data_IF_202450440614
#
_entry.id   IF_202450440614
#
_cell.length_a   1.000
_cell.length_b   1.000
_cell.length_c   1.000
_cell.angle_alpha   90.00
_cell.angle_beta   90.00
_cell.angle_gamma   90.00
#
_symmetry.space_group_name_H-M   'P 1'
#
loop_
_entity.id
_entity.type
_entity.pdbx_description
1 polymer ?
#
# COMPACT_ATOMS: atom_id res chain seq x y z
N UNK A 1 -63.76 -21.25 -5.95
CA UNK A 1 -63.04 -20.11 -4.95
C UNK A 1 -61.77 -20.70 -4.33
N UNK A 2 -61.96 -22.15 -4.35
CA UNK A 2 -60.98 -22.44 -3.46
C UNK A 2 -59.86 -23.20 -4.17
N UNK A 3 -59.98 -23.47 -5.90
CA UNK A 3 -59.13 -24.24 -6.36
C UNK A 3 -57.90 -23.00 -6.99
N UNK A 4 -58.61 -21.44 -6.95
CA UNK A 4 -57.84 -20.58 -7.15
C UNK A 4 -56.65 -20.51 -6.28
N UNK A 5 -56.59 -20.84 -5.35
CA UNK A 5 -56.05 -19.95 -4.26
C UNK A 5 -54.56 -21.33 -3.41
N UNK A 6 -55.13 -22.42 -3.92
CA UNK A 6 -54.12 -23.39 -4.00
C UNK A 6 -52.82 -23.55 -5.37
N UNK A 7 -53.32 -23.17 -6.53
CA UNK A 7 -52.54 -22.57 -7.30
C UNK A 7 -51.25 -21.39 -7.21
N UNK A 8 -52.09 -20.44 -6.87
CA UNK A 8 -50.78 -19.31 -6.69
C UNK A 8 -49.81 -19.58 -5.27
N UNK A 9 -50.36 -20.42 -4.33
CA UNK A 9 -49.20 -20.75 -3.36
C UNK A 9 -48.32 -21.90 -3.84
N UNK A 10 -48.43 -23.00 -4.70
CA UNK A 10 -47.75 -23.60 -5.45
C UNK A 10 -46.53 -22.35 -6.39
N UNK A 11 -47.06 -21.75 -7.13
CA UNK A 11 -46.09 -20.83 -7.78
C UNK A 11 -45.01 -19.94 -7.46
N UNK A 12 -45.55 -19.71 -6.08
CA UNK A 12 -44.67 -18.86 -4.83
C UNK A 12 -43.58 -19.51 -4.01
N UNK A 13 -44.22 -20.86 -3.70
CA UNK A 13 -43.14 -22.26 -3.34
C UNK A 13 -41.75 -22.31 -4.27
N UNK A 14 -42.36 -22.44 -5.38
CA UNK A 14 -41.24 -22.93 -6.39
C UNK A 14 -40.08 -21.64 -7.16
N UNK A 15 -40.75 -20.43 -6.87
CA UNK A 15 -40.03 -19.00 -7.16
C UNK A 15 -39.11 -18.66 -6.40
N UNK A 16 -39.86 -18.83 -4.83
CA UNK A 16 -38.83 -18.83 -3.88
C UNK A 16 -37.61 -20.25 -3.73
N UNK A 17 -38.23 -21.16 -3.86
CA UNK A 17 -37.09 -22.53 -4.03
C UNK A 17 -35.82 -22.11 -4.90
N UNK A 18 -36.29 -21.53 -5.99
CA UNK A 18 -35.13 -21.04 -7.08
C UNK A 18 -34.26 -19.69 -6.94
N UNK A 19 -35.17 -18.78 -6.31
CA UNK A 19 -34.67 -17.82 -5.02
C UNK A 19 -33.24 -17.99 -3.95
N UNK A 20 -33.67 -19.00 -3.38
CA UNK A 20 -32.85 -19.34 -2.37
C UNK A 20 -31.67 -20.63 -2.84
N UNK A 21 -32.10 -20.84 -3.60
CA UNK A 21 -31.19 -21.85 -4.52
C UNK A 21 -29.91 -21.32 -4.89
N UNK A 22 -30.14 -20.30 -5.93
CA UNK A 22 -29.48 -19.02 -6.84
C UNK A 22 -28.67 -18.44 -5.71
N UNK A 23 -29.37 -17.95 -4.22
CA UNK A 23 -28.54 -17.38 -3.31
C UNK A 23 -27.74 -18.36 -2.67
N UNK A 24 -27.74 -19.87 -2.45
CA UNK A 24 -26.95 -20.94 -2.06
C UNK A 24 -25.46 -20.89 -2.67
N UNK A 25 -26.31 -21.34 -4.12
CA UNK A 25 -25.12 -21.45 -5.26
C UNK A 25 -24.56 -19.78 -5.68
N UNK A 26 -24.47 -18.82 -5.05
CA UNK A 26 -23.91 -17.61 -5.32
C UNK A 26 -23.11 -17.52 -4.14
N UNK A 27 -23.29 -18.08 -2.84
CA UNK A 27 -22.56 -18.02 -1.74
C UNK A 27 -21.71 -19.17 -1.63
N UNK A 28 -22.11 -19.80 -2.19
CA UNK A 28 -20.66 -21.33 -2.23
C UNK A 28 -19.82 -21.01 -3.71
N UNK A 29 -20.02 -20.22 -4.40
CA UNK A 29 -19.17 -19.85 -5.72
C UNK A 29 -18.27 -18.46 -5.28
N UNK A 30 -18.71 -17.64 -4.22
CA UNK A 30 -17.57 -16.69 -3.89
C UNK A 30 -17.32 -17.29 -2.64
N UNK A 31 -17.52 -18.18 -1.88
CA UNK A 31 -16.55 -18.68 -1.23
C UNK A 31 -15.50 -19.65 -1.65
N UNK A 32 -15.79 -20.18 -2.89
CA UNK A 32 -14.84 -21.04 -3.60
C UNK A 32 -13.71 -20.12 -4.10
N UNK A 33 -14.18 -18.83 -5.18
CA UNK A 33 -13.22 -17.87 -5.31
C UNK A 33 -12.61 -17.55 -4.40
N UNK A 34 -12.96 -17.08 -2.97
CA UNK A 34 -11.83 -16.63 -2.31
C UNK A 34 -10.88 -17.35 -1.49
N UNK A 35 -11.58 -18.98 -1.32
CA UNK A 35 -10.83 -19.88 -0.81
C UNK A 35 -9.26 -20.17 -1.71
N UNK A 36 -9.47 -19.98 -3.05
CA UNK A 36 -8.93 -20.65 -4.07
C UNK A 36 -7.89 -19.10 -4.45
N UNK A 37 -8.15 -17.80 -4.52
CA UNK A 37 -7.61 -16.78 -4.21
C UNK A 37 -6.46 -16.79 -2.80
N UNK A 38 -7.01 -16.91 -2.20
CA UNK A 38 -6.37 -17.17 -0.59
C UNK A 38 -5.23 -18.56 -0.96
N UNK A 39 -5.25 -19.53 -1.54
CA UNK A 39 -4.40 -20.09 -1.82
C UNK A 39 -3.47 -19.95 -2.55
N UNK A 40 -3.99 -19.28 -3.79
CA UNK A 40 -2.48 -18.90 -4.86
C UNK A 40 -2.17 -17.60 -4.04
N UNK A 41 -2.28 -17.05 -3.27
CA UNK A 41 -1.62 -15.60 -2.43
C UNK A 41 -1.09 -16.42 -1.13
N UNK A 42 -1.81 -17.54 -0.39
CA UNK A 42 -0.13 -17.82 0.42
C UNK A 42 1.00 -18.34 -0.01
N UNK A 43 0.58 -19.09 -1.55
CA UNK A 43 1.61 -20.34 -2.20
C UNK A 43 2.37 -19.15 -2.65
N UNK A 44 2.17 -18.13 -2.95
CA UNK A 44 3.34 -16.94 -3.98
C UNK A 44 3.89 -16.42 -2.68
N UNK A 45 3.18 -16.93 -1.82
CA UNK A 45 3.88 -15.58 -0.16
C UNK A 45 5.11 -16.96 0.52
N UNK A 46 4.57 -18.45 0.62
CA UNK A 46 5.12 -19.25 1.11
C UNK A 46 6.30 -19.81 -0.20
N UNK A 47 6.44 -19.66 -1.50
CA UNK A 47 7.61 -20.30 -1.78
C UNK A 47 8.84 -19.41 -1.77
N UNK A 48 8.52 -18.10 -1.48
CA UNK A 48 9.61 -16.97 -1.39
C UNK A 48 10.69 -17.46 -0.03
N UNK A 49 9.68 -17.62 0.98
CA UNK A 49 9.75 -18.02 2.70
C UNK A 49 10.76 -18.92 3.15
N UNK A 50 10.43 -20.05 1.70
CA UNK A 50 11.30 -21.69 1.84
C UNK A 50 12.43 -21.06 0.50
N UNK A 51 12.77 -20.16 -0.37
CA UNK A 51 13.91 -20.13 -1.17
C UNK A 51 14.82 -18.68 -0.75
N UNK A 52 14.27 -17.75 0.26
CA UNK A 52 15.55 -17.36 1.13
C UNK A 52 15.83 -17.47 2.25
N UNK A 53 17.10 -18.75 2.24
CA UNK A 53 18.04 -19.47 2.90
C UNK A 53 19.12 -18.78 2.60
N UNK A 54 19.01 -16.98 2.79
CA UNK A 54 19.95 -16.36 3.58
C UNK A 54 20.89 -16.76 4.43
N UNK A 55 21.92 -16.67 5.06
CA UNK A 55 22.82 -16.81 6.14
C UNK A 55 21.35 -17.06 7.49
N UNK A 56 22.58 -17.74 8.79
CA UNK A 56 21.65 -17.71 9.97
C UNK A 56 21.80 -16.31 10.63
N UNK A 57 20.48 -15.40 10.67
CA UNK A 57 20.49 -14.05 11.43
C UNK A 57 20.86 -14.28 12.48
N UNK A 58 21.97 -13.44 13.09
CA UNK A 58 21.96 -13.12 14.72
C UNK A 58 21.11 -12.12 15.33
N UNK A 59 20.83 -12.60 16.65
CA UNK A 59 19.78 -12.22 17.33
C UNK A 59 20.17 -10.65 17.17
N UNK A 60 22.13 -10.61 17.56
CA UNK A 60 22.32 -9.02 18.12
C UNK A 60 22.10 -8.02 16.75
N UNK A 61 22.05 -8.96 15.62
CA UNK A 61 21.98 -7.80 13.97
C UNK A 61 20.96 -7.19 14.30
N UNK A 62 20.84 -6.02 15.20
CA UNK A 62 19.09 -5.52 15.36
C UNK A 62 18.89 -4.97 14.00
N UNK A 63 20.11 -4.62 12.90
CA UNK A 63 19.62 -4.20 11.40
C UNK A 63 18.77 -5.37 10.74
N UNK A 64 19.64 -6.59 11.09
CA UNK A 64 18.70 -7.99 9.94
C UNK A 64 17.85 -8.67 10.68
N UNK A 65 17.35 -7.70 11.68
CA UNK A 65 16.60 -8.17 12.79
C UNK A 65 15.29 -7.44 12.13
N UNK A 66 15.66 -6.14 12.35
CA UNK A 66 14.37 -4.79 11.57
C UNK A 66 13.80 -5.09 10.20
N UNK A 67 15.30 -5.75 9.01
CA UNK A 67 14.42 -6.23 8.10
C UNK A 67 13.66 -7.49 8.20
N UNK A 68 13.86 -8.23 9.11
CA UNK A 68 12.98 -9.59 9.30
C UNK A 68 11.99 -9.39 9.89
N UNK A 69 11.39 -7.88 10.98
CA UNK A 69 10.47 -7.45 11.07
C UNK A 69 9.50 -7.19 10.73
N UNK A 70 10.04 -6.36 9.40
CA UNK A 70 9.38 -5.42 8.04
C UNK A 70 8.77 -6.63 7.42
N UNK A 71 9.43 -7.90 6.66
CA UNK A 71 9.30 -8.98 6.14
C UNK A 71 7.93 -9.38 6.45
N UNK A 72 8.08 -9.94 7.45
CA UNK A 72 7.00 -10.43 8.25
C UNK A 72 5.54 -9.56 8.48
N UNK A 73 5.74 -8.29 9.14
CA UNK A 73 4.74 -7.65 8.68
C UNK A 73 3.92 -6.97 7.74
N UNK A 74 4.79 -7.05 6.25
CA UNK A 74 4.42 -6.68 5.10
C UNK A 74 3.89 -7.72 4.68
N UNK A 75 4.04 -9.00 5.00
CA UNK A 75 3.31 -9.97 4.62
C UNK A 75 1.95 -10.42 5.01
N UNK A 76 1.99 -10.06 6.40
CA UNK A 76 0.75 -10.34 7.25
C UNK A 76 -0.32 -8.78 6.65
N UNK A 77 0.40 -7.77 6.28
CA UNK A 77 -0.62 -6.73 6.14
C UNK A 77 -0.81 -6.74 4.27
N UNK A 78 0.21 -7.64 3.41
CA UNK A 78 -0.47 -7.72 2.04
C UNK A 78 -1.67 -8.85 2.48
N UNK A 79 -2.22 -10.03 3.08
CA UNK A 79 -2.60 -10.87 3.51
C UNK A 79 -3.69 -10.58 3.74
N UNK A 80 -4.22 -9.23 4.79
CA UNK A 80 -4.86 -8.88 4.93
C UNK A 80 -5.83 -7.94 4.33
N UNK A 81 -4.80 -6.90 3.45
CA UNK A 81 -5.72 -6.01 2.86
C UNK A 81 -6.12 -7.06 1.35
N UNK A 82 -5.87 -8.04 1.20
CA UNK A 82 -6.27 -8.62 0.05
C UNK A 82 -7.46 -9.60 0.22
N UNK A 83 -7.32 -10.01 1.63
CA UNK A 83 -8.67 -10.70 2.17
C UNK A 83 -9.63 -9.72 2.55
N UNK A 84 -9.42 -8.10 3.15
CA UNK A 84 -10.77 -7.43 2.98
C UNK A 84 -11.10 -7.10 2.22
N UNK A 85 -10.41 -6.84 0.71
CA UNK A 85 -11.43 -6.24 -0.55
C UNK A 85 -12.25 -7.49 -0.66
N UNK A 86 -12.10 -7.96 -0.09
CA UNK A 86 -14.28 -8.90 -0.18
C UNK A 86 -14.74 -8.14 0.48
N UNK A 87 -14.52 -7.49 1.24
CA UNK A 87 -15.43 -7.15 2.26
C UNK A 87 -16.08 -5.57 2.10
N UNK A 88 -15.58 -4.85 0.78
CA UNK A 88 -15.89 -3.62 0.29
C UNK A 88 -16.55 -4.06 -1.53
N UNK A 89 -16.81 -2.61 -1.90
CA UNK A 89 -17.50 -2.79 -2.86
C UNK A 89 -17.14 -1.78 -4.02
N UNK A 90 -17.32 -2.13 -5.00
CA UNK A 90 -17.19 -1.27 -6.22
C UNK A 90 -15.74 -0.59 -6.66
N UNK A 91 -15.09 0.47 -6.41
CA UNK A 91 -13.99 1.17 -7.03
C UNK A 91 -13.04 1.32 -5.42
N UNK A 92 -13.54 0.91 -4.25
CA UNK A 92 -12.68 0.43 -3.01
C UNK A 92 -11.62 -0.82 -2.99
N UNK A 93 -12.36 -1.64 -3.71
CA UNK A 93 -11.89 -2.86 -4.19
C UNK A 93 -10.49 -2.61 -4.88
N UNK A 94 -10.34 -1.17 -5.73
CA UNK A 94 -8.86 -1.20 -6.20
C UNK A 94 -8.04 -0.79 -5.16
N UNK A 95 -8.84 0.22 -4.23
CA UNK A 95 -7.95 0.83 -3.91
C UNK A 95 -7.24 -0.14 -2.32
N UNK A 96 -7.96 -1.24 -2.13
CA UNK A 96 -7.56 -2.39 -0.79
C UNK A 96 -6.44 -3.50 -1.82
N UNK A 97 -6.44 -3.42 -3.04
CA UNK A 97 -5.78 -4.17 -3.95
C UNK A 97 -4.28 -3.20 -4.47
N UNK A 98 -4.13 -2.09 -4.46
CA UNK A 98 -3.33 -1.10 -4.42
C UNK A 98 -2.64 -1.08 -2.87
N UNK A 99 -3.46 -0.90 -2.05
CA UNK A 99 -2.89 -1.38 -0.82
C UNK A 99 -2.18 -2.70 -0.45
N UNK A 100 -2.60 -3.62 -0.97
CA UNK A 100 -2.23 -5.39 -0.56
C UNK A 100 -0.73 -5.34 -1.59
N UNK A 101 -0.77 -4.43 -2.65
CA UNK A 101 0.63 -4.68 -3.71
C UNK A 101 1.57 -3.93 -3.29
N UNK A 102 1.70 -2.55 -2.46
CA UNK A 102 2.26 -2.05 -1.60
C UNK A 102 3.43 -2.91 -0.83
N UNK A 103 2.87 -3.38 0.18
CA UNK A 103 3.18 -4.43 1.12
C UNK A 103 3.44 -5.57 0.58
N UNK A 104 3.25 -6.12 -0.53
CA UNK A 104 3.59 -7.36 -1.14
C UNK A 104 4.59 -6.85 -1.88
N UNK A 105 4.76 -6.06 -2.57
CA UNK A 105 6.37 -5.79 -3.24
C UNK A 105 7.02 -5.08 -2.12
N UNK A 106 6.84 -4.59 -0.87
CA UNK A 106 7.87 -4.59 -0.09
C UNK A 106 8.61 -5.78 0.59
N UNK A 107 7.51 -6.58 1.28
CA UNK A 107 7.25 -7.75 1.64
C UNK A 107 8.57 -8.77 0.70
N UNK A 108 8.40 -8.63 -0.79
CA UNK A 108 9.35 -9.52 -1.57
C UNK A 108 10.72 -8.62 -1.36
N UNK A 109 10.91 -7.31 -1.63
CA UNK A 109 12.34 -6.67 -1.52
C UNK A 109 12.72 -6.88 -0.29
N UNK A 110 11.99 -6.74 0.69
CA UNK A 110 12.57 -6.82 2.15
C UNK A 110 12.72 -7.90 2.56
N UNK A 111 12.64 -9.15 2.24
CA UNK A 111 13.23 -10.25 2.34
C UNK A 111 14.27 -10.76 1.60
N UNK A 112 14.49 -10.17 0.52
CA UNK A 112 15.57 -9.90 -0.53
C UNK A 112 16.91 -9.38 -0.19
N UNK A 113 16.55 -8.10 0.30
CA UNK A 113 17.31 -7.41 1.13
C UNK A 113 17.64 -7.85 2.45
N UNK A 114 17.12 -8.61 3.20
CA UNK A 114 17.81 -8.76 4.47
C UNK A 114 18.86 -9.96 3.95
N UNK A 115 18.60 -10.72 2.98
CA UNK A 115 19.99 -11.65 2.72
C UNK A 115 21.14 -11.18 1.89
N UNK A 116 21.04 -9.53 1.14
CA UNK A 116 22.21 -8.88 0.72
C UNK A 116 23.04 -8.48 2.06
N UNK A 117 22.28 -8.32 3.32
CA UNK A 117 22.77 -7.45 4.60
C UNK A 117 23.36 -8.69 5.49
N UNK A 118 22.67 -9.83 5.50
CA UNK A 118 23.33 -10.64 6.34
C UNK A 118 24.71 -10.97 5.41
N UNK A 119 24.40 -11.00 4.07
CA UNK A 119 25.60 -11.69 3.78
C UNK A 119 26.89 -10.89 3.21
N UNK A 120 26.97 -9.87 3.28
CA UNK A 120 27.98 -8.74 2.95
C UNK A 120 27.52 -8.37 4.04
N UNK A 121 26.91 -7.51 4.93
CA UNK A 121 26.76 -6.61 5.90
C UNK A 121 26.59 -5.09 5.52
N UNK A 122 26.82 -4.84 4.04
CA UNK A 122 26.29 -3.90 3.08
C UNK A 122 24.91 -3.28 2.68
N UNK A 123 25.03 -1.77 2.95
CA UNK A 123 23.63 -1.62 2.70
C UNK A 123 22.47 -1.72 1.01
N UNK A 124 21.58 -2.23 0.89
CA UNK A 124 21.38 -2.73 0.36
C UNK A 124 20.15 -1.72 -0.30
N UNK A 125 21.44 -0.48 -0.92
CA UNK A 125 20.77 1.00 -1.23
C UNK A 125 19.65 1.08 -3.16
N UNK A 126 20.29 0.13 -3.50
CA UNK A 126 19.69 -0.46 -5.37
C UNK A 126 18.35 -1.15 -4.88
N UNK A 127 18.02 -2.10 -3.99
CA UNK A 127 17.10 -2.94 -4.29
C UNK A 127 16.10 -2.14 -3.47
N UNK A 128 16.55 -1.34 -2.51
CA UNK A 128 15.67 -0.64 -1.39
C UNK A 128 14.91 0.84 -2.53
N UNK A 129 16.19 1.17 -3.68
CA UNK A 129 15.09 2.12 -4.44
C UNK A 129 14.07 1.61 -5.62
N UNK A 130 14.41 -0.03 -6.01
CA UNK A 130 13.57 -0.58 -6.46
C UNK A 130 12.08 -0.66 -5.93
N UNK A 131 12.09 -1.24 -4.51
CA UNK A 131 11.37 -1.48 -3.80
C UNK A 131 10.51 0.05 -3.84
N UNK A 132 11.24 1.22 -3.65
CA UNK A 132 10.60 2.48 -3.30
C UNK A 132 10.14 3.11 -4.97
N UNK A 133 10.50 2.60 -5.91
CA UNK A 133 10.19 3.06 -7.12
C UNK A 133 8.97 2.34 -7.97
N UNK A 134 8.50 1.41 -7.06
CA UNK A 134 7.05 0.59 -7.34
C UNK A 134 6.24 0.74 -6.26
N UNK A 135 6.48 0.95 -4.92
CA UNK A 135 5.50 1.38 -4.32
C UNK A 135 4.92 2.81 -3.65
N UNK A 136 5.91 3.76 -3.67
CA UNK A 136 5.67 5.08 -3.57
C UNK A 136 4.64 6.00 -4.80
N UNK A 137 4.76 5.42 -5.92
CA UNK A 137 4.00 5.95 -6.60
C UNK A 137 2.79 5.59 -6.87
N UNK A 138 2.75 4.01 -5.91
CA UNK A 138 1.58 3.60 -5.73
C UNK A 138 0.29 4.07 -4.57
N UNK A 139 1.53 4.39 -3.79
CA UNK A 139 1.44 5.12 -2.74
C UNK A 139 0.80 6.67 -3.35
N UNK A 140 1.21 7.51 -4.26
CA UNK A 140 0.98 9.10 -4.27
C UNK A 140 -0.46 8.66 -5.37
N UNK A 141 -0.30 7.69 -6.00
CA UNK A 141 -1.47 7.26 -6.95
C UNK A 141 -2.90 7.04 -6.47
N UNK A 142 -2.57 6.45 -5.19
CA UNK A 142 -3.78 6.28 -3.64
C UNK A 142 -4.70 7.19 -3.28
N UNK A 143 -3.99 8.66 -3.53
CA UNK A 143 -5.32 9.74 -3.45
C UNK A 143 -5.70 10.04 -4.58
N UNK A 144 -5.32 9.80 -5.64
CA UNK A 144 -6.62 9.89 -6.66
C UNK A 144 -7.19 8.37 -6.42
N UNK A 145 -7.03 7.68 -6.44
CA UNK A 145 -7.97 6.26 -6.79
C UNK A 145 -8.72 6.58 -5.51
N UNK A 146 -8.64 6.93 -4.30
CA UNK A 146 -9.78 7.04 -3.09
C UNK A 146 -10.81 8.08 -3.21
N UNK A 147 -10.20 9.24 -4.00
CA UNK A 147 -10.53 10.35 -4.55
C UNK A 147 -11.78 9.90 -5.53
N UNK A 148 -11.36 9.54 -6.92
CA UNK A 148 -12.47 8.39 -7.94
C UNK A 148 -12.78 7.66 -7.57
N UNK A 149 -13.34 7.11 -6.52
CA UNK A 149 -13.82 5.92 -6.31
C UNK A 149 -15.19 6.76 -5.49
N UNK A 150 -15.27 7.81 -5.40
CA UNK A 150 -16.56 8.89 -4.87
C UNK A 150 -16.72 10.02 -5.41
N UNK A 151 -15.99 10.22 -6.09
CA UNK A 151 -16.36 11.56 -6.79
C UNK A 151 -15.49 11.88 -8.20
N UNK A 152 -15.81 12.81 -9.09
CA UNK A 152 -15.14 12.92 -10.27
C UNK A 152 -13.77 13.71 -9.68
N UNK A 153 -12.72 13.28 -10.74
CA UNK A 153 -11.23 13.70 -10.45
C UNK A 153 -10.82 14.00 -11.78
N UNK A 154 -10.55 15.25 -12.02
CA UNK A 154 -9.18 14.98 -13.02
C UNK A 154 -8.36 14.30 -13.26
N UNK A 155 -7.49 13.62 -14.38
CA UNK A 155 -6.89 12.61 -14.74
C UNK A 155 -5.71 13.59 -14.70
N UNK A 156 -5.45 14.58 -14.62
CA UNK A 156 -3.97 15.97 -14.18
C UNK A 156 -3.50 15.11 -12.73
N UNK A 157 -4.30 15.20 -11.90
CA UNK A 157 -4.18 15.15 -10.45
C UNK A 157 -3.23 13.36 -10.49
N UNK A 158 -3.95 12.71 -10.95
CA UNK A 158 -3.16 11.47 -11.46
C UNK A 158 -1.58 11.49 -12.08
N UNK A 159 -1.22 12.16 -12.87
CA UNK A 159 0.01 11.71 -13.59
C UNK A 159 1.02 12.97 -12.79
N UNK A 160 0.24 14.17 -11.74
CA UNK A 160 1.25 14.96 -11.35
C UNK A 160 1.48 14.10 -10.16
N UNK A 161 1.07 13.19 -9.67
CA UNK A 161 1.46 12.91 -8.01
C UNK A 161 2.34 11.47 -8.88
N UNK A 162 2.13 10.61 -10.13
CA UNK A 162 2.74 9.70 -10.58
C UNK A 162 4.59 10.21 -11.04
N UNK A 163 4.51 11.14 -11.42
CA UNK A 163 5.38 11.69 -12.23
C UNK A 163 6.54 12.60 -11.11
N UNK A 164 5.57 13.14 -10.38
CA UNK A 164 6.13 13.42 -9.07
C UNK A 164 7.41 12.87 -8.24
N UNK A 165 6.45 12.21 -8.03
CA UNK A 165 6.68 10.89 -7.00
C UNK A 165 8.44 9.44 -8.21
N UNK A 166 8.12 9.63 -8.91
CA UNK A 166 9.16 9.27 -10.01
C UNK A 166 10.51 10.15 -9.89
N UNK A 167 10.14 11.49 -10.39
CA UNK A 167 11.45 12.16 -9.98
C UNK A 167 12.27 12.36 -8.57
N UNK A 168 11.50 12.42 -7.80
CA UNK A 168 11.38 12.80 -6.51
C UNK A 168 12.66 11.24 -6.30
N UNK A 169 12.08 10.39 -6.94
CA UNK A 169 13.05 8.79 -6.47
C UNK A 169 14.03 8.47 -7.12
N UNK A 170 14.08 8.90 -8.25
CA UNK A 170 15.24 9.19 -9.45
C UNK A 170 16.54 10.01 -9.29
N UNK A 171 15.93 11.14 -8.37
CA UNK A 171 16.84 11.68 -8.16
C UNK A 171 17.89 11.48 -6.82
N UNK A 172 16.70 10.92 -5.90
CA UNK A 172 17.43 10.45 -4.69
C UNK A 172 18.08 9.46 -4.73
N UNK A 173 17.86 8.73 -5.74
CA UNK A 173 19.10 7.42 -5.88
C UNK A 173 20.28 8.14 -6.70
N UNK A 174 20.39 8.70 -7.43
CA UNK A 174 21.20 9.11 -8.38
C UNK A 174 22.04 10.00 -7.43
N UNK A 175 21.76 10.60 -6.07
CA UNK A 175 22.92 11.63 -5.01
C UNK A 175 23.28 10.31 -4.24
N UNK A 176 22.23 9.08 -3.97
CA UNK A 176 22.46 7.96 -2.94
C UNK A 176 23.69 6.93 -3.42
N UNK A 177 23.24 6.65 -4.69
CA UNK A 177 24.34 5.70 -5.25
C UNK A 177 25.30 6.54 -6.05
N UNK A 178 25.87 7.86 -5.88
CA UNK A 178 26.87 8.29 -6.40
C UNK A 178 26.99 8.34 -7.70
N UNK A 179 26.04 8.93 -8.64
CA UNK A 179 25.66 8.24 -10.04
C UNK A 179 25.27 10.38 -10.56
N UNK A 180 25.48 11.45 -9.33
CA UNK A 180 25.35 12.57 -9.50
C UNK A 180 25.78 12.95 -8.30
N UNK A 181 26.20 14.23 -8.04
CA UNK A 181 26.40 15.30 -6.54
C UNK A 181 25.19 14.98 -5.64
N UNK A 182 25.36 14.73 -4.25
CA UNK A 182 24.79 14.72 -3.62
C UNK A 182 23.57 15.90 -3.20
N UNK A 183 23.80 16.83 -2.98
CA UNK A 183 23.22 18.07 -2.54
C UNK A 183 22.20 18.72 -3.77
N UNK A 184 23.20 18.23 -5.10
CA UNK A 184 21.78 18.82 -5.89
C UNK A 184 20.63 18.05 -6.40
N UNK A 185 21.12 16.71 -6.35
CA UNK A 185 19.66 15.10 -6.10
C UNK A 185 19.10 15.33 -5.18
N UNK A 186 19.45 15.79 -4.52
CA UNK A 186 18.78 16.11 -2.64
C UNK A 186 17.49 17.47 -3.48
N UNK A 187 18.38 18.36 -3.58
CA UNK A 187 17.44 19.82 -4.02
C UNK A 187 16.15 19.38 -5.23
N UNK A 188 16.77 18.39 -6.28
CA UNK A 188 15.45 18.47 -7.34
C UNK A 188 14.57 17.40 -6.74
N UNK A 189 14.87 16.16 -5.59
CA UNK A 189 14.13 15.51 -4.54
C UNK A 189 13.33 16.35 -4.34
N UNK A 190 13.56 17.36 -3.43
CA UNK A 190 12.61 17.65 -2.55
C UNK A 190 11.84 18.87 -2.91
N UNK A 191 12.04 19.12 -4.22
CA UNK A 191 11.52 19.68 -5.22
C UNK A 191 9.85 19.22 -5.20
N UNK A 192 10.42 18.41 -6.18
CA UNK A 192 9.56 17.14 -6.83
C UNK A 192 8.50 16.82 -4.77
N UNK A 193 8.96 16.32 -4.08
CA UNK A 193 8.06 15.76 -2.73
C UNK A 193 7.06 17.20 -2.56
N UNK A 194 7.45 18.18 -2.49
CA UNK A 194 7.03 19.42 -2.10
C UNK A 194 6.10 19.77 -3.15
N UNK A 195 6.14 19.94 -4.39
CA UNK A 195 5.37 20.13 -5.25
C UNK A 195 4.06 19.17 -5.20
N UNK A 196 4.09 17.91 -4.99
CA UNK A 196 3.49 16.79 -4.52
C UNK A 196 2.25 17.31 -3.13
N UNK A 197 3.15 17.78 -2.30
CA UNK A 197 2.29 18.40 -0.81
C UNK A 197 2.13 19.10 -1.35
N UNK A 198 1.90 20.28 -2.19
CA UNK A 198 1.51 21.65 -3.10
C UNK A 198 -0.20 20.86 -3.31
N UNK A 199 -0.05 19.94 -4.44
CA UNK A 199 -0.73 19.51 -4.69
C UNK A 199 -2.03 18.91 -4.49
N UNK A 200 -1.22 18.45 -3.47
CA UNK A 200 -2.34 17.49 -2.43
C UNK A 200 -3.09 18.85 -1.01
N UNK A 201 -2.67 19.70 -0.79
CA UNK A 201 -2.66 20.65 0.31
C UNK A 201 -3.29 21.70 -0.08
N UNK A 202 -2.96 22.24 -1.73
CA UNK A 202 -3.70 23.65 -1.92
C UNK A 202 -4.19 23.31 -3.08
N UNK A 203 -3.83 22.30 -4.00
CA UNK A 203 -4.05 21.98 -5.07
C UNK A 203 -5.41 21.10 -5.61
N UNK A 204 -5.42 20.42 -6.69
CA UNK A 204 -6.11 20.24 -7.01
C UNK A 204 -6.62 18.64 -6.14
N UNK A 205 -5.87 17.92 -5.54
CA UNK A 205 -6.45 17.20 -4.17
C UNK A 205 -7.08 17.79 -3.34
N UNK A 206 -6.91 18.67 -2.77
CA UNK A 206 -7.57 19.70 -1.73
C UNK A 206 -9.09 19.82 -2.27
N UNK A 207 -9.16 20.42 -3.64
CA UNK A 207 -10.35 21.12 -4.05
C UNK A 207 -11.29 19.86 -4.39
N UNK A 208 -10.78 18.51 -4.55
CA UNK A 208 -11.69 17.42 -5.03
C UNK A 208 -11.90 17.06 -3.78
N UNK A 209 -11.36 16.60 -2.52
CA UNK A 209 -11.72 15.91 -1.48
C UNK A 209 -12.70 17.13 -0.29
N UNK A 210 -13.12 18.16 -0.75
CA UNK A 210 -13.88 18.99 -0.18
C UNK A 210 -15.06 18.66 -0.42
N UNK A 211 -16.01 17.91 -1.46
CA UNK A 211 -16.98 17.21 -1.89
C UNK A 211 -16.98 16.13 -1.37
N UNK A 212 -16.27 15.38 -0.57
CA UNK A 212 -16.14 13.89 -0.17
C UNK A 212 -16.96 14.05 1.12
N UNK A 213 -17.45 12.57 1.86
CA UNK A 213 -18.18 12.16 2.77
C UNK A 213 -17.16 12.59 3.90
N UNK A 214 -17.11 12.71 4.80
CA UNK A 214 -16.32 13.01 6.20
C UNK A 214 -15.49 11.99 6.27
N UNK A 215 -15.48 11.01 6.19
CA UNK A 215 -14.12 9.18 6.07
C UNK A 215 -13.24 9.70 5.10
N UNK A 216 -13.70 9.74 4.28
CA UNK A 216 -12.77 9.66 2.87
C UNK A 216 -12.00 11.21 3.28
N UNK A 217 -12.78 12.15 3.89
CA UNK A 217 -12.02 13.40 4.22
C UNK A 217 -10.83 13.11 5.25
N UNK A 218 -10.96 12.51 6.18
CA UNK A 218 -10.53 11.81 7.64
C UNK A 218 -9.62 10.82 6.73
N UNK A 219 -9.52 9.80 5.97
CA UNK A 219 -8.60 8.96 5.15
C UNK A 219 -7.37 10.05 4.71
N UNK A 220 -7.58 11.20 3.55
CA UNK A 220 -7.19 12.10 2.58
C UNK A 220 -6.12 12.29 3.44
N UNK A 221 -6.63 13.42 4.62
CA UNK A 221 -5.99 14.35 5.62
C UNK A 221 -5.17 13.48 6.36
N UNK A 222 -5.52 12.07 6.63
CA UNK A 222 -4.42 11.26 7.18
C UNK A 222 -3.28 10.24 6.79
N UNK A 223 -3.64 10.25 5.31
CA UNK A 223 -2.61 10.05 4.19
C UNK A 223 -1.48 11.16 3.88
N UNK A 224 -2.57 12.41 4.43
CA UNK A 224 -1.39 13.47 3.83
C UNK A 224 -0.47 13.73 5.17
N UNK A 225 -0.70 13.80 5.84
CA UNK A 225 -0.39 13.59 7.48
C UNK A 225 0.84 12.56 7.81
N UNK A 226 0.69 11.33 6.78
CA UNK A 226 2.04 10.09 6.34
C UNK A 226 2.77 10.95 5.55
N UNK A 227 2.41 11.11 4.93
CA UNK A 227 3.32 12.02 3.20
C UNK A 227 4.12 12.91 4.20
N UNK A 228 3.77 13.71 4.76
CA UNK A 228 4.29 15.63 5.29
C UNK A 228 4.82 14.91 6.27
N UNK A 229 4.65 14.25 7.22
CA UNK A 229 5.21 13.92 8.95
C UNK A 229 6.30 12.26 8.56
N UNK A 230 5.43 11.67 8.11
CA UNK A 230 6.67 10.23 8.16
C UNK A 230 7.22 10.23 6.83
N UNK A 231 6.99 10.92 5.97
CA UNK A 231 8.23 10.72 4.58
C UNK A 231 9.04 11.80 5.00
N UNK A 232 8.86 12.62 5.71
CA UNK A 232 9.89 13.51 6.58
C UNK A 232 11.23 12.63 6.67
N UNK A 233 11.16 11.39 7.60
CA UNK A 233 12.25 10.65 7.75
C UNK A 233 13.62 10.62 6.77
N UNK A 234 13.20 9.98 5.57
CA UNK A 234 14.10 9.81 4.25
C UNK A 234 14.56 10.59 4.27
N UNK A 235 14.13 12.42 4.20
CA UNK A 235 14.84 13.58 3.84
C UNK A 235 16.15 14.02 4.90
N UNK A 236 15.62 13.47 5.86
CA UNK A 236 16.29 13.59 7.14
C UNK A 236 17.29 12.97 7.19
N UNK A 237 17.25 11.54 7.17
CA UNK A 237 17.87 9.85 6.62
C UNK A 237 19.26 10.74 5.40
N UNK A 238 18.78 11.44 4.30
CA UNK A 238 19.51 11.38 3.72
C UNK A 238 20.35 13.01 4.27
N UNK A 239 19.60 14.27 4.78
CA UNK A 239 20.92 15.07 5.20
C UNK A 239 21.48 14.12 6.41
N UNK A 240 21.29 13.66 7.01
CA UNK A 240 22.68 13.24 8.16
C UNK A 240 23.64 12.39 7.65
N UNK A 241 23.20 11.62 6.70
CA UNK A 241 23.63 10.03 6.31
C UNK A 241 24.89 10.57 5.19
N UNK A 242 23.89 11.04 4.26
CA UNK A 242 24.94 11.43 2.85
C UNK A 242 25.57 12.68 2.61
N UNK A 243 24.59 13.81 3.37
CA UNK A 243 24.90 15.41 3.00
C UNK A 243 26.12 15.88 4.28
N UNK A 244 26.23 15.49 5.38
CA UNK A 244 26.65 15.17 6.72
C UNK A 244 27.35 14.59 7.08
N UNK A 245 27.83 12.86 6.80
CA UNK A 245 28.10 12.13 7.10
C UNK A 245 28.11 11.17 8.69
N UNK A 246 27.28 12.03 9.53
CA UNK A 246 26.78 12.07 10.85
C UNK A 246 26.30 10.70 11.14
N UNK A 247 25.49 9.78 10.58
CA UNK A 247 24.99 8.82 11.11
C UNK A 247 25.34 7.64 10.00
N UNK A 248 25.89 6.67 10.25
CA UNK A 248 26.25 5.28 10.29
C UNK A 248 25.47 4.47 9.56
N UNK A 249 25.87 3.57 8.47
CA UNK A 249 24.86 2.90 7.09
C UNK A 249 23.82 2.18 7.97
N UNK A 250 24.50 1.40 9.37
CA UNK A 250 23.55 0.35 9.95
C UNK A 250 22.62 1.02 10.41
N UNK A 251 23.01 2.31 11.58
CA UNK A 251 21.77 3.12 12.26
C UNK A 251 20.67 3.62 10.82
N UNK A 252 21.15 4.05 9.78
CA UNK A 252 20.37 4.51 8.67
C UNK A 252 19.41 3.87 8.43
N UNK A 253 20.22 2.37 8.01
CA UNK A 253 19.18 1.13 7.42
C UNK A 253 17.97 1.14 8.63
N UNK A 254 18.24 0.97 10.13
CA UNK A 254 17.17 0.55 10.98
C UNK A 254 16.08 1.40 11.10
N UNK A 255 16.30 3.26 10.59
CA UNK A 255 15.76 4.39 10.69
C UNK A 255 14.60 4.08 9.43
N UNK A 256 14.92 3.70 7.98
CA UNK A 256 14.33 3.25 6.82
C UNK A 256 13.92 2.61 7.13
N UNK A 257 13.78 1.23 7.32
CA UNK A 257 13.34 -0.47 7.49
C UNK A 257 12.02 -0.18 8.53
N UNK A 258 12.29 0.51 10.00
CA UNK A 258 11.45 1.53 10.83
C UNK A 258 10.32 2.39 9.89
N UNK A 259 10.79 3.32 9.46
CA UNK A 259 9.52 4.64 8.82
C UNK A 259 8.67 3.42 7.66
N UNK A 260 9.57 2.84 6.73
CA UNK A 260 8.66 1.79 6.08
C UNK A 260 7.72 0.83 6.33
N UNK A 261 7.77 0.38 7.62
CA UNK A 261 7.12 -0.48 8.62
C UNK A 261 6.00 0.36 8.73
N UNK A 262 5.94 1.24 9.23
CA UNK A 262 4.99 2.40 9.92
C UNK A 262 3.88 2.60 8.67
N UNK A 263 4.89 3.24 7.52
CA UNK A 263 4.59 4.70 6.52
C UNK A 263 3.62 3.60 5.54
N UNK A 264 4.05 2.57 5.06
CA UNK A 264 3.05 1.73 4.14
C UNK A 264 2.07 1.11 5.04
N UNK A 265 2.17 0.25 5.91
CA UNK A 265 1.20 -0.39 6.97
C UNK A 265 0.41 0.61 7.37
N UNK A 266 0.13 1.43 8.02
CA UNK A 266 -0.71 2.63 8.32
C UNK A 266 -1.62 3.23 7.72
N UNK A 267 -0.53 3.44 6.30
CA UNK A 267 -1.19 4.25 5.26
C UNK A 267 -2.29 2.93 4.21
N UNK A 268 -2.36 1.87 4.42
CA UNK A 268 -3.05 0.80 4.25
C UNK A 268 -4.44 0.86 5.00
N UNK A 269 -4.01 0.83 5.91
CA UNK A 269 -5.40 1.13 6.96
C UNK A 269 -6.05 1.60 7.14
N UNK A 270 -5.62 3.14 6.48
CA UNK A 270 -6.29 4.33 6.81
C UNK A 270 -7.02 4.28 5.33
N UNK A 271 -6.48 3.52 4.51
CA UNK A 271 -7.36 3.44 3.64
C UNK A 271 -8.49 2.13 3.20
N UNK A 272 -8.13 1.10 4.02
CA UNK A 272 -8.70 0.17 4.78
C UNK A 272 -10.22 0.79 5.54
N UNK A 273 -10.03 1.67 6.45
CA UNK A 273 -10.81 1.98 7.61
C UNK A 273 -11.98 2.47 6.52
N UNK A 274 -11.57 3.73 5.59
CA UNK A 274 -12.53 4.42 4.86
C UNK A 274 -13.14 4.29 3.99
N UNK A 275 -12.55 2.73 3.16
CA UNK A 275 -13.29 1.92 2.82
C UNK A 275 -14.71 0.94 3.35
N UNK A 276 -14.23 0.56 4.60
CA UNK A 276 -15.33 0.29 5.39
C UNK A 276 -15.87 0.97 5.76
N UNK A 277 -15.78 2.35 6.41
CA UNK A 277 -16.81 3.51 6.70
C UNK A 277 -17.79 3.90 5.79
N UNK A 278 -17.40 4.04 4.27
CA UNK A 278 -18.27 4.36 3.37
C UNK A 278 -19.13 3.13 3.26
N UNK A 279 -18.52 1.89 2.78
CA UNK A 279 -19.28 1.07 2.62
C UNK A 279 -20.70 0.37 3.49
N UNK A 280 -20.70 1.01 4.46
CA UNK A 280 -21.70 1.24 5.79
C UNK A 280 -22.88 1.72 5.79
N UNK A 281 -22.36 3.23 5.23
CA UNK A 281 -22.99 4.47 4.90
C UNK A 281 -24.12 4.03 3.43
N UNK A 282 -23.72 3.30 2.85
CA UNK A 282 -24.26 2.72 1.58
C UNK A 282 -24.99 1.81 1.60
N UNK A 283 -24.97 1.37 2.89
CA UNK A 283 -25.98 -0.36 3.20
C UNK A 283 -26.98 0.35 4.16
#
# INVERSE_FOLDING_TARGET
MVYFLCLNAQSDNISYFYWVFGLVLEIHNKRERNMKSLLILSSMIAAPLFAASGGDLDADDFVGVSFWLVTAAMAAATVFFFAERGNVEGKWKTSLTVAGLICGIAFWHYLYMRGVWVDTGETPTVFRYIDWLLTVPLQMVEFYLILAAVTVVAGSLFWQLLLGSLVMLIFGYMGEAGLMAAMPAFVIGMLAWLYMIYVLYMGAGKAAVASTSASVQTAYNSMLLIIVVGWAIYPLGYVFGYLMGAVDSSTLNLIYNLADFVNKILFGLVIWKAAMDDNRQAA
#
